data_IF_517305090786
#
_entry.id   IF_517305090786
#
_cell.length_a   1.000
_cell.length_b   1.000
_cell.length_c   1.000
_cell.angle_alpha   90.00
_cell.angle_beta   90.00
_cell.angle_gamma   90.00
#
_symmetry.space_group_name_H-M   'P 1'
#
loop_
_entity.id
_entity.type
_entity.pdbx_description
1 polymer ?
#
# COMPACT_ATOMS: atom_id res chain seq x y z
N UNK A 1 15.53 0.57 11.81
CA UNK A 1 14.37 -0.26 12.42
C UNK A 1 14.78 -1.43 11.06
N UNK A 2 14.23 -2.73 11.51
CA UNK A 2 14.51 -3.69 10.83
C UNK A 2 13.00 -4.14 10.20
N UNK A 3 12.42 -5.20 9.62
CA UNK A 3 11.15 -5.81 9.51
C UNK A 3 11.28 -6.78 8.36
N UNK A 4 10.44 -7.82 8.75
CA UNK A 4 10.86 -9.36 7.36
C UNK A 4 9.54 -8.73 6.85
N UNK A 5 9.48 -8.84 5.14
CA UNK A 5 8.32 -9.19 4.46
C UNK A 5 7.78 -10.58 4.51
N UNK A 6 6.63 -10.72 4.83
CA UNK A 6 5.85 -11.99 4.88
C UNK A 6 4.81 -11.90 3.51
N UNK A 7 4.20 -11.22 2.84
CA UNK A 7 3.50 -11.21 2.15
C UNK A 7 3.10 -9.43 0.98
N UNK A 8 2.74 -9.55 -0.05
CA UNK A 8 2.99 -8.81 -0.81
C UNK A 8 1.34 -8.78 -1.33
N UNK A 9 0.60 -7.83 -1.72
CA UNK A 9 -0.49 -7.28 -2.62
C UNK A 9 -0.39 -5.96 -3.68
N UNK A 10 -0.92 -6.52 -4.70
CA UNK A 10 -0.33 -4.78 -5.69
C UNK A 10 -1.76 -4.95 -6.78
N UNK A 11 -2.65 -3.73 -6.87
CA UNK A 11 -3.55 -3.78 -7.49
C UNK A 11 -3.52 -2.02 -8.11
N UNK A 12 -3.41 -2.13 -9.48
CA UNK A 12 -3.63 -1.37 -10.38
C UNK A 12 -4.08 -1.68 -11.92
N UNK A 13 -4.48 -0.71 -12.84
CA UNK A 13 -4.76 -0.96 -14.51
C UNK A 13 -3.82 -1.54 -14.96
N UNK A 14 -3.70 -2.68 -15.45
CA UNK A 14 -3.29 -3.61 -15.98
C UNK A 14 -2.29 -4.73 -14.97
N UNK A 15 -2.71 -4.68 -13.67
CA UNK A 15 -2.02 -5.35 -12.58
C UNK A 15 -2.98 -5.65 -11.64
N UNK A 16 -3.23 -7.37 -11.57
CA UNK A 16 -4.43 -8.44 -10.69
C UNK A 16 -3.34 -8.52 -9.64
N UNK A 17 -1.72 -8.84 -9.85
CA UNK A 17 -1.99 -9.47 -8.20
C UNK A 17 -0.10 -9.44 -8.33
N UNK A 18 0.51 -9.29 -7.29
CA UNK A 18 2.15 -9.21 -7.22
C UNK A 18 2.68 -10.04 -8.07
N UNK A 19 1.92 -10.77 -7.70
CA UNK A 19 2.58 -12.79 -8.61
C UNK A 19 2.50 -12.10 -9.58
N UNK A 20 1.70 -11.83 -10.93
CA UNK A 20 1.44 -11.35 -12.30
C UNK A 20 2.61 -10.22 -12.26
N UNK A 21 2.53 -9.11 -11.83
CA UNK A 21 3.70 -8.39 -11.52
C UNK A 21 4.87 -8.73 -11.54
N UNK A 22 5.35 -9.77 -11.09
CA UNK A 22 6.52 -10.77 -10.79
C UNK A 22 6.73 -11.30 -12.27
N UNK A 23 5.67 -11.77 -12.82
CA UNK A 23 6.08 -12.52 -14.19
C UNK A 23 6.36 -11.18 -15.49
N UNK A 24 5.35 -10.29 -15.62
CA UNK A 24 5.54 -9.52 -16.31
C UNK A 24 6.82 -8.39 -16.31
N UNK A 25 7.70 -8.27 -15.05
CA UNK A 25 9.56 -8.01 -14.71
C UNK A 25 9.96 -8.52 -15.62
N UNK A 26 10.22 -9.82 -15.25
CA UNK A 26 10.86 -11.08 -15.50
C UNK A 26 10.63 -10.96 -17.13
N UNK A 27 9.60 -11.00 -17.65
CA UNK A 27 9.14 -10.46 -19.01
C UNK A 27 10.05 -9.44 -19.62
N UNK A 28 10.48 -8.44 -18.73
CA UNK A 28 10.60 -6.74 -19.32
C UNK A 28 9.61 -5.99 -19.69
N UNK A 29 8.79 -6.29 -19.60
CA UNK A 29 7.00 -5.96 -20.27
C UNK A 29 6.61 -5.04 -19.29
N UNK A 30 5.57 -4.17 -19.84
CA UNK A 30 5.55 -2.65 -18.43
C UNK A 30 3.96 -2.88 -18.76
N UNK A 31 3.05 -2.78 -17.48
CA UNK A 31 1.77 -3.04 -17.27
C UNK A 31 1.26 -1.85 -18.31
N UNK A 32 0.03 -2.62 -18.65
CA UNK A 32 -0.82 -2.09 -19.85
C UNK A 32 -1.61 -1.03 -18.60
N UNK A 33 -1.19 0.15 -18.13
CA UNK A 33 -1.88 0.77 -17.77
C UNK A 33 -3.50 1.97 -17.99
N UNK A 34 -3.79 1.84 -19.27
CA UNK A 34 -5.38 1.53 -19.52
C UNK A 34 -6.13 0.42 -19.55
N UNK A 35 -5.77 -0.72 -19.33
CA UNK A 35 -6.43 -1.53 -18.63
C UNK A 35 -7.20 -1.58 -17.30
N UNK A 36 -8.28 -1.30 -17.52
CA UNK A 36 -9.57 -1.47 -16.14
C UNK A 36 -9.12 -2.44 -15.57
N UNK A 37 -9.12 -1.74 -13.81
CA UNK A 37 -9.08 -2.70 -12.80
C UNK A 37 -10.10 -3.69 -12.61
N UNK A 38 -10.56 -4.24 -13.09
CA UNK A 38 -11.03 -5.77 -12.94
C UNK A 38 -12.43 -5.44 -11.44
N UNK A 39 -13.27 -5.49 -11.82
CA UNK A 39 -14.68 -5.52 -11.12
C UNK A 39 -14.39 -5.91 -9.90
N UNK A 40 -14.29 -5.66 -8.93
CA UNK A 40 -14.04 -6.57 -7.46
C UNK A 40 -15.68 -6.12 -6.12
N UNK A 41 -15.90 -7.36 -5.43
CA UNK A 41 -16.45 -7.56 -4.60
C UNK A 41 -16.52 -8.62 -4.13
N UNK A 42 -15.70 -7.57 -2.37
CA UNK A 42 -15.17 -8.15 -1.27
C UNK A 42 -16.21 -9.02 -0.73
N UNK A 43 -16.18 -10.43 -0.88
CA UNK A 43 -17.27 -11.99 -0.64
C UNK A 43 -17.22 -12.13 0.57
N UNK A 44 -16.40 -11.35 1.15
CA UNK A 44 -15.62 -11.71 3.31
C UNK A 44 -16.45 -10.66 3.86
N UNK A 45 -16.91 -9.68 2.96
CA UNK A 45 -17.82 -9.03 3.92
C UNK A 45 -19.41 -9.63 4.01
N UNK A 46 -19.86 -9.04 4.98
CA UNK A 46 -21.88 -9.03 4.92
C UNK A 46 -22.44 -8.78 3.77
N UNK A 47 -23.56 -8.86 3.40
CA UNK A 47 -23.89 -8.23 1.84
C UNK A 47 -24.52 -6.49 2.33
N UNK A 48 -25.21 -6.09 3.40
CA UNK A 48 -25.35 -4.81 3.65
C UNK A 48 -23.82 -3.95 3.61
N UNK A 49 -22.57 -4.57 4.49
CA UNK A 49 -21.06 -4.39 3.85
C UNK A 49 -21.20 -3.62 2.79
N UNK A 50 -20.77 -4.85 1.93
CA UNK A 50 -20.83 -5.35 1.05
C UNK A 50 -20.95 -4.24 -0.11
N UNK A 51 -22.29 -4.05 -0.67
CA UNK A 51 -22.99 -2.93 -1.01
C UNK A 51 -22.93 -1.44 -0.72
N UNK A 52 -22.47 -1.07 0.52
CA UNK A 52 -22.07 0.23 0.81
C UNK A 52 -20.85 0.60 0.28
N UNK A 53 -19.94 -0.17 -0.09
CA UNK A 53 -18.34 -0.12 -0.45
C UNK A 53 -18.18 0.60 -1.59
N UNK A 54 -17.37 1.62 -1.84
CA UNK A 54 -17.06 2.26 -2.99
C UNK A 54 -16.02 1.87 -3.42
N UNK A 55 -15.19 2.72 -4.72
CA UNK A 55 -14.02 2.36 -5.75
C UNK A 55 -13.16 2.32 -5.19
N UNK A 56 -13.16 3.34 -3.63
CA UNK A 56 -11.75 3.44 -2.77
C UNK A 56 -11.46 2.65 -1.95
N UNK A 57 -12.48 2.07 -1.35
CA UNK A 57 -13.08 0.79 -0.26
C UNK A 57 -12.20 0.06 -1.39
N UNK A 58 -13.22 -1.10 -2.39
CA UNK A 58 -12.77 -1.73 -3.44
C UNK A 58 -11.66 -2.14 -3.58
N UNK A 59 -10.70 -1.02 -4.12
CA UNK A 59 -9.32 -0.98 -4.33
C UNK A 59 -8.45 -1.52 -2.91
N UNK A 60 -8.48 -1.44 -1.90
CA UNK A 60 -8.49 -1.12 -0.31
C UNK A 60 -7.97 -2.38 -0.56
N UNK A 61 -9.47 -2.86 -0.36
CA UNK A 61 -9.92 -4.22 0.64
C UNK A 61 -9.37 -5.48 -0.48
N UNK A 62 -9.18 -5.67 -1.82
CA UNK A 62 -8.99 -5.89 -2.94
C UNK A 62 -7.44 -6.21 -2.63
N UNK A 63 -6.73 -5.26 -2.52
CA UNK A 63 -5.18 -5.70 -2.40
C UNK A 63 -4.49 -5.99 -1.35
N UNK A 64 -5.53 -5.12 -0.08
CA UNK A 64 -5.14 -6.29 1.35
C UNK A 64 -5.70 -7.82 0.62
N UNK A 65 -6.74 -8.23 0.52
CA UNK A 65 -6.66 -9.53 0.51
C UNK A 65 -5.94 -10.26 -0.35
N UNK A 66 -5.97 -9.62 -1.74
CA UNK A 66 -3.94 -10.45 -1.97
C UNK A 66 -3.03 -10.85 -0.93
N UNK A 67 -2.54 -9.71 -0.07
CA UNK A 67 -2.05 -9.73 0.26
C UNK A 67 -2.28 -10.79 1.96
N UNK A 68 -3.28 -10.35 2.63
CA UNK A 68 -3.55 -11.47 3.57
C UNK A 68 -4.00 -13.09 3.07
N UNK A 69 -4.37 -13.25 1.83
CA UNK A 69 -4.58 -14.42 1.61
C UNK A 69 -3.26 -15.49 1.39
N UNK A 70 -2.43 -14.21 0.31
CA UNK A 70 -0.82 -14.98 0.72
C UNK A 70 -0.20 -15.45 1.81
N UNK A 71 -0.28 -13.86 2.73
CA UNK A 71 0.59 -14.32 4.18
C UNK A 71 -0.50 -16.00 5.20
N UNK A 72 -1.71 -16.13 4.70
CA UNK A 72 -2.35 -16.94 6.12
C UNK A 72 -2.20 -18.66 4.98
N UNK A 73 -1.87 -18.39 3.68
CA UNK A 73 -1.12 -19.54 2.72
C UNK A 73 -0.12 -19.96 3.14
N UNK A 74 0.83 -18.94 3.32
CA UNK A 74 2.60 -19.41 3.92
C UNK A 74 2.82 -19.89 5.33
N UNK A 75 1.41 -19.07 6.57
CA UNK A 75 1.80 -19.05 7.90
C UNK A 75 0.15 -19.55 8.30
N UNK A 76 0.14 -21.09 7.68
CA UNK A 76 -1.24 -21.14 7.89
C UNK A 76 -1.91 -21.37 9.38
N UNK A 77 -0.73 -21.29 10.88
CA UNK A 77 -1.00 -21.63 12.42
C UNK A 77 -1.39 -20.38 12.48
N UNK A 78 -0.45 -18.68 12.02
CA UNK A 78 -0.72 -17.80 12.30
C UNK A 78 -1.84 -17.63 13.00
N UNK A 79 -1.67 -16.05 13.76
CA UNK A 79 -2.77 -15.40 14.56
C UNK A 79 -4.03 -14.82 13.21
N UNK A 80 -4.57 -14.96 12.83
CA UNK A 80 -5.77 -13.88 12.32
C UNK A 80 -6.26 -12.29 13.07
N UNK A 81 -5.62 -12.58 14.23
CA UNK A 81 -5.77 -10.76 14.89
C UNK A 81 -4.57 -10.20 15.06
N UNK A 82 -4.48 -9.55 14.00
CA UNK A 82 -3.10 -8.58 13.60
C UNK A 82 -3.08 -7.35 13.45
N UNK A 83 -2.56 -6.56 13.78
CA UNK A 83 -2.86 -4.76 13.74
C UNK A 83 -2.78 -4.82 12.02
N UNK A 84 -3.62 -3.49 11.89
CA UNK A 84 -3.72 -3.06 10.69
C UNK A 84 -3.37 -1.76 10.30
N UNK A 85 -2.97 -1.05 9.38
CA UNK A 85 -2.82 0.19 9.08
C UNK A 85 -3.18 0.45 7.73
N UNK A 86 -3.66 1.73 7.40
CA UNK A 86 -4.61 2.30 5.86
C UNK A 86 -4.24 3.54 5.71
N UNK A 87 -3.31 3.47 4.86
CA UNK A 87 -2.89 4.98 4.30
C UNK A 87 -3.38 5.10 2.97
N UNK A 88 -4.04 6.59 3.16
CA UNK A 88 -4.12 7.05 1.82
C UNK A 88 -4.23 8.53 1.91
N UNK A 89 -3.95 9.05 0.90
CA UNK A 89 -3.30 10.83 1.08
C UNK A 89 -4.47 11.38 1.16
N UNK A 90 -5.89 11.00 0.59
CA UNK A 90 -6.88 11.92 0.39
C UNK A 90 -8.43 10.91 1.10
N UNK A 91 -8.25 9.89 0.66
CA UNK A 91 -8.94 9.42 1.15
C UNK A 91 -10.30 8.93 0.23
N UNK A 92 -11.67 8.91 0.55
CA UNK A 92 -12.78 8.88 -0.89
C UNK A 92 -13.00 10.68 -1.38
N UNK A 93 -12.24 11.21 -2.15
CA UNK A 93 -12.36 12.20 -2.11
C UNK A 93 -13.77 12.70 -3.19
N UNK A 94 -14.20 11.23 -4.00
CA UNK A 94 -15.55 11.65 -4.39
C UNK A 94 -16.84 11.82 -3.25
N UNK A 95 -16.69 11.30 -2.63
CA UNK A 95 -17.94 11.35 -1.08
C UNK A 95 -17.31 12.68 -0.73
N UNK A 96 -16.35 13.84 -0.42
CA UNK A 96 -15.71 14.56 -0.13
C UNK A 96 -16.56 15.74 -1.04
N UNK A 97 -15.97 15.67 -1.98
CA UNK A 97 -17.12 16.68 -2.81
C UNK A 97 -18.21 16.89 -3.32
N UNK A 98 -18.95 15.59 -3.28
CA UNK A 98 -20.29 15.47 -3.26
C UNK A 98 -21.10 15.70 -2.14
N UNK A 99 -20.23 15.38 -0.99
CA UNK A 99 -21.18 16.11 0.34
C UNK A 99 -20.95 17.55 0.13
N UNK A 100 -19.73 18.22 -0.05
CA UNK A 100 -19.91 19.92 -0.27
C UNK A 100 -20.35 20.53 -0.97
N UNK A 101 -20.67 19.79 -2.36
CA UNK A 101 -21.94 19.88 -3.43
C UNK A 101 -22.91 20.16 -2.72
N UNK A 102 -23.66 18.92 -2.32
CA UNK A 102 -25.01 19.22 -1.59
C UNK A 102 -25.17 20.17 -0.61
N UNK A 103 -24.08 20.43 -0.08
CA UNK A 103 -23.85 21.51 1.29
C UNK A 103 -24.11 23.04 0.23
N UNK A 104 -23.83 23.10 -0.66
CA UNK A 104 -24.17 23.89 -1.38
C UNK A 104 -25.57 24.63 -2.23
N UNK A 105 -26.23 23.44 -2.24
CA UNK A 105 -27.63 23.80 -2.69
C UNK A 105 -28.61 24.13 -1.82
N UNK A 106 -29.67 24.43 -1.96
CA UNK A 106 -30.81 25.19 -1.75
C UNK A 106 -31.17 24.23 -0.21
N UNK A 107 -31.43 22.92 -1.17
CA UNK A 107 -32.30 22.21 0.17
C UNK A 107 -31.37 20.89 -0.08
N UNK A 108 -30.11 20.85 1.23
CA UNK A 108 -29.32 20.23 1.46
C UNK A 108 -30.03 18.71 1.95
N UNK A 109 -29.44 17.35 0.80
CA UNK A 109 -29.39 16.17 0.74
C UNK A 109 -28.35 15.52 1.02
N UNK A 110 -28.42 14.79 2.11
CA UNK A 110 -26.92 14.11 2.11
C UNK A 110 -27.25 12.94 2.56
N UNK A 111 -26.73 11.82 1.57
CA UNK A 111 -27.11 10.53 1.24
C UNK A 111 -26.18 9.68 2.81
N UNK A 112 -27.34 9.17 3.62
CA UNK A 112 -26.48 8.20 4.88
C UNK A 112 -25.10 7.68 4.66
N UNK A 113 -25.46 6.65 3.10
CA UNK A 113 -24.67 5.88 3.05
C UNK A 113 -23.19 6.82 2.44
N UNK A 114 -23.37 7.80 1.95
CA UNK A 114 -21.90 8.50 1.65
C UNK A 114 -21.20 9.20 2.90
N UNK A 115 -22.12 9.34 3.53
CA UNK A 115 -22.13 10.01 5.06
C UNK A 115 -21.05 9.08 5.76
N UNK A 116 -21.78 7.97 6.03
CA UNK A 116 -21.11 6.98 6.98
C UNK A 116 -19.69 6.51 6.32
N UNK A 117 -19.34 6.49 4.43
CA UNK A 117 -17.69 6.37 4.01
C UNK A 117 -17.08 7.72 3.91
N UNK A 118 -17.80 8.90 4.48
CA UNK A 118 -16.66 9.89 4.49
C UNK A 118 -16.00 10.02 5.41
N UNK A 119 -15.66 9.22 6.25
CA UNK A 119 -14.47 9.71 7.48
C UNK A 119 -13.35 8.31 6.60
N UNK A 120 -12.15 8.75 6.65
CA UNK A 120 -11.10 8.35 5.98
C UNK A 120 -10.49 6.75 6.73
N UNK A 121 -11.13 6.03 8.07
CA UNK A 121 -10.94 5.06 8.61
C UNK A 121 -11.84 3.91 7.79
N UNK A 122 -12.86 4.36 7.12
CA UNK A 122 -13.96 3.74 6.55
C UNK A 122 -13.52 2.57 6.11
N UNK A 123 -12.38 2.15 4.96
CA UNK A 123 -11.66 1.00 4.08
C UNK A 123 -11.30 -0.35 5.22
N UNK A 124 -10.35 0.47 6.60
CA UNK A 124 -9.94 -0.08 7.76
C UNK A 124 -10.99 -0.62 8.25
N UNK A 125 -11.86 0.04 8.51
CA UNK A 125 -13.55 -0.73 9.39
C UNK A 125 -14.05 -1.34 8.39
N UNK A 126 -14.16 -1.27 7.03
CA UNK A 126 -14.64 -3.15 6.32
C UNK A 126 -13.90 -3.51 6.09
N UNK A 127 -12.58 -3.67 6.46
CA UNK A 127 -11.36 -5.10 6.37
C UNK A 127 -11.75 -5.48 7.99
N UNK A 128 -12.22 -4.70 9.04
CA UNK A 128 -11.96 -5.33 10.38
C UNK A 128 -13.20 -6.34 10.47
N UNK A 129 -14.08 -5.62 9.83
CA UNK A 129 -15.55 -6.31 9.81
C UNK A 129 -15.61 -7.44 9.11
N UNK A 130 -15.03 -7.42 8.12
CA UNK A 130 -15.02 -8.33 7.07
C UNK A 130 -13.92 -9.66 7.13
N UNK A 131 -13.04 -9.33 8.02
CA UNK A 131 -12.13 -10.30 8.71
C UNK A 131 -11.98 -10.89 10.08
N UNK A 132 -13.41 -10.60 10.53
CA UNK A 132 -13.52 -10.53 12.14
C UNK A 132 -12.15 -10.26 12.91
N UNK A 133 -11.38 -9.13 12.76
CA UNK A 133 -10.32 -8.85 13.41
C UNK A 133 -10.96 -8.02 14.29
N UNK A 134 -10.16 -7.94 15.40
CA UNK A 134 -10.18 -7.05 16.57
C UNK A 134 -8.58 -6.74 16.92
N UNK A 135 -8.01 -6.80 16.57
CA UNK A 135 -6.72 -6.13 16.90
C UNK A 135 -6.52 -4.79 16.49
N UNK A 136 -5.61 -3.77 16.74
CA UNK A 136 -5.48 -2.68 16.48
C UNK A 136 -5.57 -1.94 15.43
N UNK A 137 -6.35 -1.16 14.57
CA UNK A 137 -6.76 -0.89 13.42
C UNK A 137 -6.48 1.10 13.49
N UNK A 138 -5.46 1.32 12.26
CA UNK A 138 -5.65 2.99 12.19
C UNK A 138 -5.76 3.18 10.48
N UNK A 139 -5.71 4.23 10.28
CA UNK A 139 -5.89 4.92 8.98
C UNK A 139 -4.85 6.14 9.05
N UNK A 140 -4.29 6.48 8.30
CA UNK A 140 -3.51 8.09 8.04
C UNK A 140 -3.65 8.64 6.88
N UNK A 141 -3.39 9.61 7.15
CA UNK A 141 -3.32 10.63 6.11
C UNK A 141 -1.88 11.78 6.43
N UNK A 142 -0.63 11.49 5.46
CA UNK A 142 -0.06 12.34 5.52
C UNK A 142 0.56 13.22 4.59
N UNK A 143 -0.27 13.48 3.57
CA UNK A 143 -0.10 14.08 2.41
C UNK A 143 0.78 13.53 1.15
N UNK A 144 1.87 13.95 0.95
CA UNK A 144 3.17 13.65 0.53
C UNK A 144 3.98 12.92 0.92
N UNK A 145 3.99 12.86 1.84
CA UNK A 145 4.57 11.95 2.90
C UNK A 145 4.15 10.75 3.53
N UNK A 146 3.10 10.41 3.15
CA UNK A 146 2.11 9.26 3.23
C UNK A 146 3.39 7.53 3.38
N UNK A 147 3.86 7.35 2.12
CA UNK A 147 4.33 6.23 2.18
C UNK A 147 5.32 6.25 3.15
N UNK A 148 6.55 7.11 3.83
CA UNK A 148 7.39 7.84 4.57
C UNK A 148 7.04 6.81 5.95
N UNK A 149 5.88 8.16 5.84
CA UNK A 149 4.96 7.57 7.27
C UNK A 149 4.18 6.20 7.44
N UNK A 150 3.46 6.14 7.00
CA UNK A 150 3.16 4.81 6.85
C UNK A 150 3.99 3.44 7.04
N UNK A 151 4.84 2.99 6.51
CA UNK A 151 5.90 2.70 6.43
C UNK A 151 7.07 2.52 8.08
N UNK A 152 6.83 4.22 8.35
CA UNK A 152 7.62 4.25 9.63
C UNK A 152 6.66 3.15 10.99
N UNK A 153 5.26 3.99 10.89
CA UNK A 153 4.03 3.61 11.26
C UNK A 153 3.81 1.95 11.37
N UNK A 154 3.74 1.08 10.14
CA UNK A 154 3.51 -0.09 10.24
C UNK A 154 4.94 -0.98 11.28
N UNK A 155 6.03 -0.83 10.48
CA UNK A 155 7.55 -1.36 12.19
C UNK A 155 7.13 -0.68 13.07
N UNK A 156 7.07 0.16 13.74
CA UNK A 156 6.46 1.23 14.88
C UNK A 156 5.49 -0.23 15.61
N UNK A 157 4.22 -0.24 15.01
CA UNK A 157 2.93 -1.08 15.59
C UNK A 157 3.39 -2.40 15.62
N UNK A 158 4.06 -2.86 14.45
CA UNK A 158 5.01 -4.41 14.73
C UNK A 158 5.80 -4.61 15.95
N UNK A 159 6.27 -3.55 16.35
CA UNK A 159 7.57 -3.28 17.08
C UNK A 159 6.91 -3.61 18.59
N UNK A 160 5.66 -2.98 18.60
CA UNK A 160 4.84 -2.50 20.31
C UNK A 160 4.19 -3.77 20.16
N UNK A 161 3.26 -4.59 19.33
CA UNK A 161 2.10 -5.46 19.35
C UNK A 161 3.23 -6.82 19.22
N UNK A 162 4.39 -7.14 19.26
CA UNK A 162 4.85 -7.75 18.54
C UNK A 162 4.29 -9.39 18.09
N UNK A 163 3.80 -8.29 17.03
CA UNK A 163 3.01 -9.42 15.67
C UNK A 163 3.33 -8.45 14.28
N UNK A 164 3.39 -9.09 13.52
CA UNK A 164 3.21 -9.42 11.86
C UNK A 164 1.73 -7.77 11.94
N UNK A 165 2.13 -7.12 10.71
CA UNK A 165 1.23 -5.92 10.47
C UNK A 165 0.89 -6.30 9.38
N UNK A 166 -0.36 -6.14 9.00
CA UNK A 166 -0.72 -5.62 7.58
C UNK A 166 -0.97 -3.94 7.28
N UNK A 167 -0.22 -3.40 6.15
CA UNK A 167 0.07 -2.08 5.65
C UNK A 167 -0.56 -2.28 4.22
N UNK A 168 -1.47 -0.91 3.88
CA UNK A 168 -2.33 -0.84 2.57
C UNK A 168 -1.81 0.60 2.28
N UNK A 169 -1.32 0.59 1.41
CA UNK A 169 -0.96 2.06 0.76
C UNK A 169 -2.25 2.08 -0.48
N UNK A 170 -3.31 3.04 -0.82
CA UNK A 170 -3.85 3.02 -1.42
C UNK A 170 -4.39 4.50 -2.12
N UNK A 171 -4.81 4.91 -3.40
CA UNK A 171 -5.01 6.52 -3.58
C UNK A 171 -5.66 5.98 -4.95
N UNK A 172 -7.17 6.77 -4.67
CA UNK A 172 -8.00 7.11 -6.28
C UNK A 172 -7.05 8.36 -7.42
N UNK A 173 -7.48 8.58 -8.43
CA UNK A 173 -7.02 10.60 -8.86
C UNK A 173 -8.49 10.70 -7.84
N UNK A 174 -7.61 12.14 -7.62
CA UNK A 174 -8.16 13.27 -6.67
C UNK A 174 -9.83 13.38 -7.58
N UNK A 175 -10.93 13.61 -6.98
CA UNK A 175 -11.94 14.08 -8.00
C UNK A 175 -11.45 15.38 -8.75
N UNK A 176 -12.45 15.12 -9.85
CA UNK A 176 -11.99 16.47 -10.84
C UNK A 176 -12.61 17.76 -10.64
N UNK A 177 -14.17 17.96 -9.40
CA UNK A 177 -14.46 19.08 -8.98
C UNK A 177 -13.48 19.79 -8.23
N UNK A 178 -12.81 19.43 -7.34
CA UNK A 178 -11.45 19.26 -6.49
C UNK A 178 -10.56 20.50 -7.16
N UNK A 179 -10.23 21.90 -6.75
CA UNK A 179 -9.43 22.16 -7.08
C UNK A 179 -7.94 21.84 -7.10
N UNK A 180 -6.65 21.52 -7.85
CA UNK A 180 -5.70 21.24 -7.76
C UNK A 180 -4.77 22.15 -7.48
N UNK A 181 -3.69 21.58 -7.05
CA UNK A 181 -2.28 22.46 -7.04
C UNK A 181 -1.76 22.31 -7.91
N UNK A 182 -1.05 23.36 -8.76
CA UNK A 182 -0.19 23.49 -9.69
C UNK A 182 0.81 22.49 -9.70
N UNK A 183 1.06 21.90 -8.74
CA UNK A 183 2.26 20.36 -8.70
C UNK A 183 1.35 19.56 -9.13
N UNK A 184 0.01 19.17 -8.58
CA UNK A 184 -1.12 17.94 -8.92
C UNK A 184 -1.87 18.40 -10.26
N UNK A 185 -2.19 19.37 -11.08
CA UNK A 185 -2.07 19.64 -12.28
C UNK A 185 -1.35 19.30 -13.04
N UNK A 186 0.05 19.40 -13.21
CA UNK A 186 1.12 18.55 -14.40
C UNK A 186 0.92 17.54 -14.62
N UNK A 187 0.11 16.63 -14.15
CA UNK A 187 0.16 15.23 -14.13
C UNK A 187 -0.97 14.79 -15.33
N UNK A 188 -0.56 14.70 -16.27
CA UNK A 188 -1.85 14.54 -17.59
C UNK A 188 -2.69 13.17 -17.03
N UNK A 189 -1.59 11.91 -16.55
CA UNK A 189 -2.57 10.78 -16.26
C UNK A 189 -2.77 10.62 -14.87
N UNK A 190 -4.07 10.19 -14.28
CA UNK A 190 -3.58 9.99 -13.16
C UNK A 190 -4.24 8.59 -12.93
N UNK A 191 -3.41 7.70 -11.89
CA UNK A 191 -3.80 6.69 -12.13
C UNK A 191 -4.60 5.79 -10.78
N UNK A 192 -5.09 4.81 -10.85
CA UNK A 192 -5.39 4.03 -9.44
C UNK A 192 -4.46 2.91 -9.00
N UNK A 193 -3.98 3.37 -7.97
CA UNK A 193 -2.76 2.27 -7.18
C UNK A 193 -3.01 2.14 -5.94
N UNK A 194 -2.67 0.63 -5.57
CA UNK A 194 -2.67 0.41 -4.56
C UNK A 194 -1.74 -1.02 -4.26
N UNK A 195 -1.00 -0.66 -3.34
CA UNK A 195 0.06 -1.74 -2.75
C UNK A 195 0.04 -2.26 -0.97
N UNK A 196 -0.13 -3.52 -0.85
CA UNK A 196 -0.37 -4.14 0.59
C UNK A 196 0.70 -4.85 0.45
N UNK A 197 0.88 -5.07 1.93
CA UNK A 197 2.18 -5.84 2.43
C UNK A 197 1.93 -6.19 3.74
N UNK A 198 2.37 -7.22 3.99
CA UNK A 198 1.92 -8.22 5.79
C UNK A 198 3.95 -7.97 5.97
N UNK A 199 4.16 -7.43 7.15
CA UNK A 199 5.37 -6.86 7.84
C UNK A 199 5.23 -7.94 8.88
N UNK A 200 6.90 -7.73 9.53
CA UNK A 200 6.75 -8.20 11.23
C UNK A 200 8.13 -7.81 10.92
N UNK A 201 8.07 -6.64 12.75
CA UNK A 201 9.62 -6.21 12.86
C UNK A 201 10.30 -7.05 13.51
N UNK A 202 10.99 -7.39 13.47
CA UNK A 202 12.16 -8.30 13.86
C UNK A 202 13.62 -8.13 14.10
N UNK A 203 14.54 -8.97 15.40
CA UNK A 203 15.66 -8.48 15.00
C UNK A 203 16.27 -9.98 14.73
N UNK A 204 15.89 -10.94 14.79
CA UNK A 204 16.43 -11.94 13.66
C UNK A 204 15.93 -12.23 12.58
N UNK A 205 16.78 -12.19 11.48
CA UNK A 205 16.54 -12.65 9.99
C UNK A 205 16.22 -13.76 9.69
N UNK A 206 15.02 -14.61 9.68
CA UNK A 206 14.63 -15.72 9.45
C UNK A 206 14.58 -15.72 7.67
N UNK A 207 15.42 -16.79 7.24
CA UNK A 207 15.47 -17.18 5.73
C UNK A 207 13.85 -17.02 4.72
N UNK A 208 13.45 -16.05 4.89
CA UNK A 208 12.46 -15.76 4.18
C UNK A 208 12.58 -15.53 2.79
N UNK A 209 10.99 -16.18 1.72
CA UNK A 209 10.98 -15.69 0.69
C UNK A 209 10.97 -14.50 0.26
N UNK A 210 10.88 -13.14 1.00
CA UNK A 210 11.31 -11.75 0.56
C UNK A 210 12.41 -11.89 1.42
N UNK A 211 13.23 -10.52 0.90
CA UNK A 211 13.85 -9.53 1.19
C UNK A 211 13.79 -9.07 2.92
N UNK A 212 14.50 -8.72 3.67
CA UNK A 212 14.26 -7.93 4.78
C UNK A 212 14.04 -6.45 4.42
N UNK A 213 13.36 -5.71 5.15
CA UNK A 213 13.13 -4.45 4.92
C UNK A 213 13.96 -3.43 5.91
N UNK A 214 14.52 -2.32 5.38
CA UNK A 214 15.51 -1.92 6.68
C UNK A 214 14.99 -0.46 6.45
N UNK A 215 14.47 0.21 7.38
CA UNK A 215 14.08 1.60 7.62
C UNK A 215 15.60 2.74 8.42
N UNK A 216 15.73 3.54 8.08
CA UNK A 216 16.94 4.73 8.52
C UNK A 216 16.34 6.00 8.31
N UNK A 217 16.36 6.79 9.09
CA UNK A 217 16.27 8.17 9.00
C UNK A 217 17.00 9.01 8.62
N UNK A 218 16.52 9.87 7.67
CA UNK A 218 18.33 10.99 7.41
C UNK A 218 17.42 12.13 6.63
N UNK A 219 18.40 12.89 6.95
CA UNK A 219 18.25 14.33 6.68
C UNK A 219 18.46 14.88 5.22
N UNK A 220 18.79 13.56 4.19
CA UNK A 220 18.88 14.43 2.73
C UNK A 220 18.60 13.05 2.48
N UNK A 221 17.87 13.07 1.17
CA UNK A 221 17.75 11.93 -0.16
C UNK A 221 19.25 12.47 -1.14
N UNK A 222 19.14 10.75 -1.12
CA UNK A 222 20.59 10.98 -2.66
C UNK A 222 19.79 11.25 -3.91
N UNK A 223 20.54 12.12 -4.82
CA UNK A 223 19.99 12.10 -5.94
C UNK A 223 19.99 11.02 -6.90
N UNK A 224 18.96 9.97 -6.82
CA UNK A 224 18.58 8.93 -6.94
C UNK A 224 18.14 9.30 -8.68
N UNK A 225 18.28 9.04 -9.94
CA UNK A 225 17.49 9.22 -11.20
C UNK A 225 16.38 8.17 -10.91
N UNK A 226 15.08 9.28 -11.08
CA UNK A 226 13.88 8.87 -10.87
C UNK A 226 13.71 7.73 -11.95
N UNK A 227 13.68 6.57 -11.25
CA UNK A 227 13.19 5.40 -12.05
C UNK A 227 12.04 5.39 -12.84
N UNK A 228 11.40 5.10 -13.76
CA UNK A 228 10.06 5.22 -14.76
C UNK A 228 8.92 4.41 -13.67
N UNK A 229 8.16 4.91 -13.28
CA UNK A 229 7.25 5.16 -12.49
C UNK A 229 5.70 5.31 -13.50
N UNK A 230 5.02 4.02 -14.26
CA UNK A 230 3.56 3.95 -15.38
C UNK A 230 2.67 4.81 -14.39
N UNK A 231 2.15 4.53 -13.08
CA UNK A 231 1.69 4.74 -12.27
C UNK A 231 1.46 6.17 -11.45
N UNK A 232 1.31 7.26 -11.86
CA UNK A 232 1.66 8.34 -11.53
C UNK A 232 0.59 9.25 -11.00
N UNK A 233 0.33 10.30 -10.72
CA UNK A 233 -0.58 10.99 -10.19
C UNK A 233 -1.59 10.86 -8.81
N UNK A 234 -0.84 9.72 -7.76
CA UNK A 234 -1.33 9.53 -6.91
C UNK A 234 -0.28 8.89 -5.96
N UNK A 235 -0.15 9.39 -4.49
CA UNK A 235 1.18 9.36 -3.65
C UNK A 235 1.05 7.82 -3.38
N UNK A 236 0.54 6.71 -3.15
CA UNK A 236 0.10 5.28 -3.34
C UNK A 236 1.37 4.87 -3.89
N UNK A 237 1.14 5.10 -5.45
CA UNK A 237 2.55 5.05 -6.77
C UNK A 237 3.82 5.27 -6.26
N UNK A 238 4.13 6.30 -5.20
CA UNK A 238 5.27 6.66 -5.16
C UNK A 238 6.18 5.04 -4.61
N UNK A 239 5.37 4.18 -4.27
CA UNK A 239 6.00 3.38 -3.42
C UNK A 239 6.72 2.50 -4.48
N UNK A 240 5.95 2.78 -6.03
CA UNK A 240 6.35 2.11 -7.01
C UNK A 240 8.13 1.04 -7.06
N UNK A 241 9.13 2.44 -7.21
CA UNK A 241 10.00 2.18 -7.09
C UNK A 241 10.63 0.60 -6.22
N UNK A 242 10.43 0.60 -4.91
CA UNK A 242 10.70 -0.42 -4.02
C UNK A 242 9.85 -1.67 -4.67
N UNK A 243 8.50 -1.60 -4.94
CA UNK A 243 7.52 -2.59 -5.43
C UNK A 243 8.30 -3.57 -6.89
N UNK A 244 8.83 -2.45 -7.99
CA UNK A 244 9.36 -3.28 -8.75
C UNK A 244 10.55 -3.90 -8.45
N UNK A 245 11.67 -3.69 -7.57
CA UNK A 245 13.13 -3.90 -6.98
C UNK A 245 12.73 -5.47 -6.25
N UNK A 246 11.52 -5.40 -5.40
CA UNK A 246 10.84 -6.38 -4.84
C UNK A 246 10.84 -7.58 -6.03
N UNK A 247 10.02 -7.57 -6.77
CA UNK A 247 9.78 -8.24 -8.16
C UNK A 247 10.73 -8.49 -8.81
N UNK A 248 11.77 -8.04 -9.22
CA UNK A 248 13.10 -8.44 -9.46
C UNK A 248 13.90 -9.48 -8.53
N UNK A 249 14.21 -9.33 -7.19
CA UNK A 249 14.72 -10.16 -6.88
C UNK A 249 13.75 -11.56 -6.06
N UNK A 250 13.20 -11.70 -6.70
CA UNK A 250 12.36 -13.07 -6.46
C UNK A 250 12.85 -14.15 -7.82
N UNK A 251 13.91 -13.65 -8.63
CA UNK A 251 14.15 -14.75 -9.57
C UNK A 251 15.31 -15.32 -9.54
N UNK A 252 16.16 -15.53 -8.39
CA UNK A 252 17.39 -15.74 -8.37
C UNK A 252 17.99 -15.80 -8.85
N UNK A 253 18.47 -14.23 -9.78
CA UNK A 253 19.38 -14.34 -10.84
C UNK A 253 20.35 -13.57 -9.96
N UNK A 254 21.59 -14.39 -10.12
CA UNK A 254 22.97 -13.59 -9.29
C UNK A 254 23.51 -12.91 -9.40
N UNK A 255 23.18 -11.71 -10.59
CA UNK A 255 23.57 -10.36 -11.20
C UNK A 255 23.00 -9.59 -10.66
N UNK A 256 23.20 -9.34 -9.43
CA UNK A 256 22.72 -8.48 -8.10
C UNK A 256 24.09 -7.89 -7.79
N UNK A 257 24.55 -6.65 -8.31
CA UNK A 257 25.67 -5.42 -7.93
C UNK A 257 25.09 -5.44 -6.48
N UNK A 258 25.67 -5.65 -5.75
CA UNK A 258 25.61 -5.11 -4.33
C UNK A 258 25.35 -3.60 -3.58
N UNK A 259 25.49 -2.84 -4.83
CA UNK A 259 24.82 -1.30 -4.98
C UNK A 259 23.39 -1.01 -4.99
N UNK A 260 22.76 -1.22 -3.57
CA UNK A 260 21.93 0.08 -3.34
C UNK A 260 20.56 -0.20 -4.30
N UNK A 261 19.35 -0.76 -3.86
CA UNK A 261 18.03 -0.79 -4.18
C UNK A 261 17.58 0.09 -2.38
N UNK A 262 17.95 1.20 -2.87
CA UNK A 262 17.84 2.65 -1.86
C UNK A 262 16.73 3.40 -2.29
N UNK A 263 15.29 3.28 -1.76
CA UNK A 263 14.61 4.01 -1.85
C UNK A 263 14.26 5.26 -0.95
N UNK A 264 13.94 6.68 -1.49
CA UNK A 264 13.67 8.07 0.02
C UNK A 264 12.70 8.01 -0.42
N UNK A 265 11.73 7.84 0.62
CA UNK A 265 10.26 8.71 0.52
C UNK A 265 10.50 9.67 1.91
N UNK A 266 9.71 10.92 1.44
CA UNK A 266 9.72 11.80 2.18
C UNK A 266 8.57 11.57 3.89
N UNK A 267 9.16 11.96 4.80
CA UNK A 267 8.99 11.93 6.24
C UNK A 267 8.49 12.99 6.93
N UNK A 268 9.05 13.92 6.27
CA UNK A 268 8.81 15.25 6.60
C UNK A 268 9.48 15.96 5.69
N UNK A 269 9.56 17.30 5.43
CA UNK A 269 10.29 18.57 5.01
C UNK A 269 11.22 18.75 4.93
N UNK A 270 12.23 17.88 5.86
CA UNK A 270 13.59 17.78 6.49
C UNK A 270 13.94 16.57 6.11
N UNK A 271 13.32 15.35 5.92
CA UNK A 271 13.96 14.02 6.70
C UNK A 271 13.30 13.08 5.63
N UNK A 272 13.56 12.24 5.58
CA UNK A 272 13.15 11.29 4.87
C UNK A 272 13.40 9.78 5.66
N UNK A 273 12.81 8.59 5.11
CA UNK A 273 12.91 7.34 5.43
C UNK A 273 13.16 7.01 4.72
N UNK A 274 14.46 6.46 4.64
CA UNK A 274 15.83 5.86 3.39
C UNK A 274 15.05 3.92 3.73
N UNK A 275 14.59 3.56 3.22
CA UNK A 275 14.31 2.02 2.86
C UNK A 275 15.70 1.26 1.91
N UNK A 276 15.90 0.25 2.44
CA UNK A 276 16.85 -0.85 1.82
C UNK A 276 16.19 -2.27 2.03
N UNK A 277 16.54 -3.07 0.89
CA UNK A 277 16.26 -4.04 0.65
C UNK A 277 17.47 -5.16 0.92
N UNK A 278 17.49 -5.85 2.37
CA UNK A 278 18.91 -6.42 2.13
C UNK A 278 18.03 -7.92 2.35
N UNK A 279 19.26 -8.89 1.45
CA UNK A 279 18.99 -10.28 1.38
C UNK A 279 19.29 -10.95 2.70
N UNK A 280 17.98 -12.32 2.62
CA UNK A 280 18.43 -12.70 4.35
C UNK A 280 19.18 -13.50 4.07
N UNK A 281 20.44 -13.27 4.32
CA UNK A 281 21.31 -14.23 4.57
C UNK A 281 21.48 -15.76 4.70
N UNK A 282 21.34 -16.85 4.11
CA UNK A 282 21.16 -18.46 4.66
C UNK A 282 22.58 -18.23 5.23
N UNK A 283 21.95 -18.88 6.65
CA UNK A 283 23.51 -18.97 6.90
C UNK A 283 24.20 -20.86 6.38
N UNK A 284 24.97 -20.33 5.76
CA UNK A 284 25.27 -21.73 5.80
C UNK A 284 25.77 -22.34 6.83
N UNK A 285 25.37 -23.69 7.43
CA UNK A 285 25.71 -24.27 8.38
C UNK A 285 26.70 -25.41 7.68
N UNK A 286 27.89 -24.91 7.14
CA UNK A 286 28.46 -25.66 7.69
C UNK A 286 28.98 -26.09 9.28
N UNK A 287 28.72 -27.62 8.91
CA UNK A 287 29.40 -28.34 10.21
C UNK A 287 28.83 -29.76 10.05
#
# INVERSE_FOLDING_TARGET
MKANILSLGLTAPGLISFEQFKVLIAEKKVPNIFEPIEKYSPSFLPPNERRRTTSVIKLALKTAEEAWNSYQKMMPNASDQVPVLFVSKNGDTFITSSICQALSEESVMISPTQFHNSVHNASVGYWMIGVNNQAPASAISAGESAIGNGLLEAVLQSQEAQKPVLVVFYDLPVDESIPLTEKEATRDIKIPFAFAMVLEATQHIQSNRYPTLSLNIVQSASELKAEYNPYQGVVAAEIYPLVKVMAKLNFGSVDFERSQAEVYFPLNKHSFVKVALNETSARSNHE
#
